data_IF_545992073879
#
_entry.id   IF_545992073879
#
_cell.length_a   1.000
_cell.length_b   1.000
_cell.length_c   1.000
_cell.angle_alpha   90.00
_cell.angle_beta   90.00
_cell.angle_gamma   90.00
#
_symmetry.space_group_name_H-M   'P 1'
#
loop_
_entity.id
_entity.type
_entity.pdbx_description
1 polymer ?
#
# COMPACT_ATOMS: atom_id res chain seq x y z
N UNK A 1 0.93 -10.76 23.44
CA UNK A 1 2.37 -10.37 23.14
C UNK A 1 2.66 -8.89 22.41
N UNK A 2 3.05 -9.48 21.26
CA UNK A 2 3.18 -8.00 20.29
C UNK A 2 2.58 -7.02 20.97
N UNK A 3 1.23 -6.57 21.22
CA UNK A 3 0.49 -5.59 21.82
C UNK A 3 0.70 -5.34 22.76
N UNK A 4 1.06 -6.13 23.78
CA UNK A 4 1.82 -5.48 25.20
C UNK A 4 2.97 -4.81 24.64
N UNK A 5 4.16 -5.67 23.99
CA UNK A 5 5.21 -4.73 23.37
C UNK A 5 4.68 -3.54 22.79
N UNK A 6 3.85 -3.01 22.13
CA UNK A 6 2.94 -1.71 21.11
C UNK A 6 2.79 -0.96 22.42
N UNK A 7 2.09 -1.33 23.33
CA UNK A 7 1.65 -0.84 24.37
C UNK A 7 2.48 -0.09 24.98
N UNK A 8 3.86 -0.76 25.63
CA UNK A 8 4.81 0.08 26.62
C UNK A 8 5.91 0.37 25.40
N UNK A 9 6.16 0.60 24.74
CA UNK A 9 6.45 1.40 23.25
C UNK A 9 5.99 2.58 23.20
N UNK A 10 4.74 2.65 23.11
CA UNK A 10 3.79 3.61 23.06
C UNK A 10 3.75 4.75 24.28
N UNK A 11 3.39 3.92 25.23
CA UNK A 11 3.66 4.35 26.97
C UNK A 11 5.06 5.13 27.48
N UNK A 12 5.89 5.01 26.92
CA UNK A 12 7.14 5.17 27.37
C UNK A 12 7.43 6.51 26.75
N UNK A 13 6.60 6.98 25.48
CA UNK A 13 6.81 8.53 24.70
C UNK A 13 5.98 9.26 25.12
N UNK A 14 5.50 9.21 26.21
CA UNK A 14 4.27 10.52 26.27
C UNK A 14 3.41 11.60 25.29
N UNK A 15 3.43 10.70 23.91
CA UNK A 15 2.70 11.37 23.35
C UNK A 15 0.91 11.09 23.14
N UNK A 16 1.28 10.01 23.94
CA UNK A 16 -0.33 9.83 23.51
C UNK A 16 -1.44 9.79 25.07
N UNK A 17 -1.20 11.05 25.37
CA UNK A 17 -1.78 11.53 26.47
C UNK A 17 -3.36 11.71 26.23
N UNK A 18 -4.04 11.90 24.99
CA UNK A 18 -5.32 11.52 24.83
C UNK A 18 -5.62 10.75 23.24
N UNK A 19 -4.87 9.79 23.02
CA UNK A 19 -5.61 8.39 22.54
C UNK A 19 -6.22 7.44 23.03
N UNK A 20 -7.18 6.46 22.89
CA UNK A 20 -7.41 5.32 23.80
C UNK A 20 -5.78 4.36 23.28
N UNK A 21 -4.91 4.28 23.81
CA UNK A 21 -3.97 3.63 23.76
C UNK A 21 -4.63 1.85 23.29
N UNK A 22 -5.44 1.57 23.62
CA UNK A 22 -5.80 0.47 23.12
C UNK A 22 -6.33 0.43 21.76
N UNK A 23 -7.11 0.80 21.42
CA UNK A 23 -7.51 1.01 19.84
C UNK A 23 -6.53 0.48 18.91
N UNK A 24 -5.77 1.86 19.17
CA UNK A 24 -4.56 2.33 17.50
C UNK A 24 -3.08 0.89 18.25
N UNK A 25 -3.34 0.50 19.19
CA UNK A 25 -2.45 -0.86 19.17
C UNK A 25 -2.79 -1.93 18.94
N UNK A 26 -4.64 -2.22 19.07
CA UNK A 26 -5.10 -2.94 18.22
C UNK A 26 -5.17 -2.99 16.75
N UNK A 27 -5.35 -1.66 16.16
CA UNK A 27 -4.97 -1.91 14.82
C UNK A 27 -3.74 -1.64 14.15
N UNK A 28 -2.98 -1.41 14.73
CA UNK A 28 -1.27 -1.78 14.61
C UNK A 28 -1.07 -3.34 14.44
N UNK A 29 -1.30 -4.08 15.58
CA UNK A 29 -1.13 -5.53 15.76
C UNK A 29 -1.52 -5.94 14.59
N UNK A 30 -2.85 -5.56 14.37
CA UNK A 30 -4.05 -6.48 13.20
C UNK A 30 -2.93 -6.38 12.20
N UNK A 31 -2.83 -4.68 11.68
CA UNK A 31 -2.40 -4.73 10.00
C UNK A 31 -0.90 -5.54 10.19
N UNK A 32 -0.19 -5.42 11.03
CA UNK A 32 1.37 -5.83 11.17
C UNK A 32 1.25 -7.21 10.99
N UNK A 33 0.40 -8.14 11.74
CA UNK A 33 0.05 -9.58 11.18
C UNK A 33 -0.45 -9.48 9.93
N UNK A 34 -1.14 -9.03 9.98
CA UNK A 34 -1.54 -9.40 8.40
C UNK A 34 -0.56 -9.17 6.94
N UNK A 35 0.47 -8.16 7.64
CA UNK A 35 1.77 -7.62 6.83
C UNK A 35 2.90 -8.75 6.55
N UNK A 36 2.96 -9.40 7.71
CA UNK A 36 3.29 -10.48 8.14
C UNK A 36 3.53 -11.79 7.32
N UNK A 37 1.74 -12.00 7.21
CA UNK A 37 1.11 -13.04 6.27
C UNK A 37 1.03 -12.97 5.10
N UNK A 38 1.10 -11.63 4.57
CA UNK A 38 0.80 -11.58 3.40
C UNK A 38 2.70 -11.60 2.65
N UNK A 39 3.48 -10.73 3.32
CA UNK A 39 4.85 -10.97 2.87
C UNK A 39 5.70 -12.41 3.00
N UNK A 40 5.34 -13.11 3.88
CA UNK A 40 5.89 -14.55 4.19
C UNK A 40 5.42 -15.48 2.92
N UNK A 41 4.59 -14.58 1.92
CA UNK A 41 4.40 -15.98 0.50
C UNK A 41 4.62 -15.25 -0.86
N UNK A 42 3.83 -13.69 -0.84
CA UNK A 42 3.49 -13.13 -1.76
C UNK A 42 4.40 -11.67 -2.22
N UNK A 43 5.53 -12.13 -1.59
CA UNK A 43 6.69 -10.75 -2.00
C UNK A 43 6.91 -10.15 -3.36
N UNK A 44 6.61 -10.90 -4.34
CA UNK A 44 6.85 -10.90 -5.74
C UNK A 44 6.13 -11.59 -6.51
N UNK A 45 5.20 -11.54 -6.58
CA UNK A 45 3.76 -11.92 -7.55
C UNK A 45 4.20 -11.92 -8.75
N UNK A 46 4.45 -11.17 -9.17
CA UNK A 46 4.41 -10.73 -11.02
C UNK A 46 5.62 -11.13 -11.43
N UNK A 47 6.74 -11.55 -10.39
CA UNK A 47 8.13 -12.41 -10.93
C UNK A 47 8.04 -13.49 -10.94
N UNK A 48 7.06 -14.10 -9.81
CA UNK A 48 6.94 -15.42 -10.07
C UNK A 48 5.70 -15.51 -10.74
N UNK A 49 5.15 -15.50 -11.75
CA UNK A 49 3.85 -15.52 -12.58
C UNK A 49 5.05 -15.26 -14.18
N UNK A 50 6.11 -14.78 -14.07
CA UNK A 50 6.80 -14.18 -15.34
C UNK A 50 7.73 -15.35 -14.98
N UNK A 51 8.35 -16.08 -14.05
CA UNK A 51 9.00 -17.60 -13.62
C UNK A 51 8.30 -18.46 -13.82
N UNK A 52 7.12 -18.46 -13.79
CA UNK A 52 6.34 -19.45 -14.16
C UNK A 52 6.08 -19.88 -15.49
N UNK A 53 6.78 -18.69 -16.20
CA UNK A 53 6.69 -19.00 -18.12
C UNK A 53 5.42 -17.85 -18.31
N UNK A 54 4.58 -17.17 -17.53
CA UNK A 54 3.73 -16.40 -18.14
C UNK A 54 4.27 -15.30 -19.03
N UNK A 55 4.07 -14.90 -19.88
CA UNK A 55 4.36 -14.02 -20.98
C UNK A 55 4.22 -12.32 -20.35
N UNK A 56 5.10 -11.55 -20.40
CA UNK A 56 4.99 -9.96 -19.56
C UNK A 56 3.85 -9.18 -20.71
N UNK A 57 3.65 -9.51 -21.16
CA UNK A 57 2.33 -8.88 -21.89
C UNK A 57 0.94 -9.32 -21.35
N UNK A 58 1.03 -10.98 -21.13
CA UNK A 58 -0.22 -11.44 -19.89
C UNK A 58 0.24 -10.86 -19.00
N UNK A 59 0.81 -11.06 -17.75
CA UNK A 59 1.44 -10.03 -16.64
C UNK A 59 0.29 -8.78 -17.14
N UNK A 60 1.11 -7.84 -17.39
CA UNK A 60 0.49 -6.85 -17.82
C UNK A 60 -1.28 -6.43 -18.09
N UNK A 61 -1.51 -7.25 -19.23
CA UNK A 61 -2.63 -7.19 -19.21
C UNK A 61 -3.79 -8.05 -18.11
N UNK A 62 -3.07 -8.78 -17.30
CA UNK A 62 -3.93 -9.63 -16.28
C UNK A 62 -4.11 -8.01 -15.16
N UNK A 63 -2.72 -7.35 -14.90
CA UNK A 63 -3.08 -6.39 -13.98
C UNK A 63 -3.89 -5.26 -14.49
N UNK A 64 -3.69 -4.80 -16.05
CA UNK A 64 -4.93 -3.81 -16.16
C UNK A 64 -6.06 -4.55 -16.03
N UNK A 65 -6.66 -5.27 -16.38
CA UNK A 65 -8.20 -6.34 -16.42
C UNK A 65 -8.31 -6.64 -14.84
N UNK A 66 -7.37 -6.70 -13.64
CA UNK A 66 -7.61 -6.84 -12.10
C UNK A 66 -7.70 -5.63 -11.45
N UNK A 67 -7.08 -4.56 -11.77
CA UNK A 67 -7.72 -2.86 -11.44
C UNK A 67 -8.74 -2.79 -11.97
N UNK A 68 -8.97 -2.88 -12.94
CA UNK A 68 -10.33 -2.40 -13.93
C UNK A 68 -11.24 -3.15 -13.12
N UNK A 69 -11.55 -4.54 -12.64
CA UNK A 69 -12.53 -5.06 -12.24
C UNK A 69 -12.53 -4.80 -10.60
N UNK A 70 -11.49 -4.70 -10.24
CA UNK A 70 -11.48 -4.18 -8.51
C UNK A 70 -12.15 -3.05 -8.22
N UNK A 71 -12.41 -2.02 -9.50
CA UNK A 71 -12.99 -0.73 -9.08
C UNK A 71 -14.32 -1.12 -8.19
N UNK A 72 -15.40 -1.89 -9.16
CA UNK A 72 -17.01 -2.61 -8.33
C UNK A 72 -16.61 -3.48 -7.07
N UNK A 73 -15.59 -3.93 -6.96
CA UNK A 73 -15.72 -4.73 -5.79
C UNK A 73 -15.31 -3.53 -4.67
N UNK A 74 -14.71 -2.69 -4.89
CA UNK A 74 -14.11 -1.56 -3.56
C UNK A 74 -15.52 -0.80 -3.41
N UNK A 75 -16.36 -0.62 -4.49
CA UNK A 75 -17.49 -0.13 -4.01
C UNK A 75 -18.43 -1.17 -3.25
N UNK A 76 -18.86 -2.47 -3.38
CA UNK A 76 -18.98 -3.66 -2.94
C UNK A 76 -18.72 -3.56 -1.41
N UNK A 77 -17.64 -3.56 -1.21
CA UNK A 77 -16.39 -3.33 -0.11
C UNK A 77 -17.06 -2.80 0.85
N UNK A 78 -17.30 -1.00 -0.05
CA UNK A 78 -17.65 0.15 1.00
C UNK A 78 -18.94 -0.60 1.39
N UNK A 79 -19.73 -0.60 0.72
CA UNK A 79 -21.12 -1.23 1.47
C UNK A 79 -21.54 -1.65 2.67
N UNK A 80 -20.66 -3.01 2.34
CA UNK A 80 -20.33 -4.11 3.48
C UNK A 80 -19.65 -3.30 4.49
N UNK A 81 -18.88 -2.43 4.45
CA UNK A 81 -17.87 -1.91 5.99
C UNK A 81 -19.00 -0.90 6.31
N UNK A 82 -19.86 -0.08 5.57
CA UNK A 82 -20.75 0.42 6.09
C UNK A 82 -22.01 -0.39 6.39
N UNK A 83 -22.22 -0.68 6.30
CA UNK A 83 -23.40 -1.71 6.98
C UNK A 83 -23.01 -2.73 8.35
N UNK A 84 -21.79 -3.31 8.16
CA UNK A 84 -21.36 -3.98 9.24
C UNK A 84 -20.24 -3.58 10.33
N UNK A 85 -19.75 -2.79 9.96
CA UNK A 85 -18.40 -1.78 10.19
C UNK A 85 -17.27 -1.89 9.73
N UNK A 86 -16.16 -1.12 10.08
CA UNK A 86 -14.94 -1.07 10.09
C UNK A 86 -14.20 -2.51 10.13
N UNK A 87 -14.35 -2.97 11.21
CA UNK A 87 -13.42 -4.16 12.17
C UNK A 87 -14.02 -5.26 11.31
N UNK A 88 -15.14 -5.79 11.38
CA UNK A 88 -15.65 -6.23 10.47
C UNK A 88 -15.38 -6.67 9.14
N UNK A 89 -15.16 -5.43 8.33
CA UNK A 89 -14.44 -5.48 6.83
C UNK A 89 -13.25 -6.41 7.07
N UNK A 90 -12.11 -5.74 7.69
CA UNK A 90 -11.24 -6.05 8.43
C UNK A 90 -10.71 -7.57 8.17
N UNK A 91 -11.55 -7.91 9.04
CA UNK A 91 -11.98 -9.47 10.09
C UNK A 91 -12.39 -10.58 8.15
N UNK A 92 -13.50 -9.58 7.19
CA UNK A 92 -14.06 -10.70 6.34
C UNK A 92 -12.98 -10.78 5.51
N UNK A 93 -12.50 -9.21 5.47
CA UNK A 93 -10.90 -8.99 4.18
C UNK A 93 -9.67 -10.47 4.56
N UNK A 94 -9.26 -10.61 5.59
CA UNK A 94 -8.32 -11.05 6.38
C UNK A 94 -8.98 -12.89 5.47
N UNK A 95 -10.11 -13.29 6.05
CA UNK A 95 -10.91 -14.54 5.98
C UNK A 95 -10.91 -14.70 4.43
N UNK A 96 -11.21 -13.59 3.53
CA UNK A 96 -11.39 -14.42 2.43
C UNK A 96 -9.46 -14.04 1.62
N UNK A 97 -8.68 -14.28 2.43
CA UNK A 97 -7.10 -14.11 1.63
C UNK A 97 -6.64 -15.50 2.09
N UNK A 98 -7.39 -16.02 2.58
CA UNK A 98 -7.73 -17.45 2.93
C UNK A 98 -7.49 -18.60 1.51
N UNK A 99 -8.89 -18.98 1.32
CA UNK A 99 -8.65 -19.40 -0.26
C UNK A 99 -8.13 -18.88 -1.81
N UNK A 100 -7.74 -17.19 -1.06
CA UNK A 100 -6.46 -16.44 -1.86
C UNK A 100 -5.64 -17.60 -2.49
N UNK A 101 -5.31 -17.74 -1.33
CA UNK A 101 -3.61 -18.46 -0.74
C UNK A 101 -3.54 -19.68 -1.04
N UNK A 102 -4.60 -20.38 -1.27
CA UNK A 102 -4.90 -22.02 -1.84
C UNK A 102 -4.95 -21.54 -3.48
N UNK A 103 -5.36 -20.91 -3.94
CA UNK A 103 -5.62 -20.58 -5.60
C UNK A 103 -4.34 -20.02 -5.71
N UNK A 104 -4.02 -19.90 -5.31
CA UNK A 104 -2.10 -19.38 -6.02
C UNK A 104 -1.64 -20.18 -5.71
N UNK A 105 -1.14 -21.55 -4.66
CA UNK A 105 -0.74 -22.92 -4.70
C UNK A 105 -0.88 -23.13 -6.05
N UNK A 106 -2.34 -23.28 -6.22
CA UNK A 106 -2.84 -24.60 -7.12
C UNK A 106 -2.51 -24.08 -8.48
N UNK A 107 -1.73 -22.79 -9.11
CA UNK A 107 -1.20 -22.06 -10.11
C UNK A 107 -0.95 -23.35 -10.86
N UNK A 108 -0.17 -24.21 -10.38
CA UNK A 108 1.31 -25.36 -11.39
C UNK A 108 -0.37 -26.25 -11.98
N UNK A 109 -1.27 -26.55 -11.23
CA UNK A 109 -2.47 -27.45 -11.97
C UNK A 109 -3.40 -26.99 -12.61
N UNK A 110 -4.31 -25.80 -12.06
CA UNK A 110 -5.57 -25.53 -12.57
C UNK A 110 -4.89 -24.19 -13.63
N UNK A 111 -3.34 -23.85 -13.53
CA UNK A 111 -2.98 -22.52 -14.44
C UNK A 111 -4.09 -21.44 -14.31
N UNK A 112 -4.42 -20.72 -15.61
CA UNK A 112 -4.98 -19.10 -15.65
C UNK A 112 -6.53 -19.41 -14.69
N UNK A 113 -7.03 -20.58 -14.42
CA UNK A 113 -7.85 -20.58 -13.86
C UNK A 113 -7.93 -20.12 -12.47
N UNK A 114 -6.59 -20.96 -11.41
CA UNK A 114 -6.27 -20.83 -10.66
C UNK A 114 -5.78 -19.17 -10.33
N UNK A 115 -5.46 -18.54 -11.13
CA UNK A 115 -4.62 -17.03 -11.51
C UNK A 115 -6.29 -16.23 -10.88
N UNK A 116 -7.17 -16.54 -11.67
CA UNK A 116 -8.92 -15.92 -11.47
C UNK A 116 -9.36 -16.28 -10.43
N UNK A 117 -9.32 -17.40 -9.71
CA UNK A 117 -9.88 -17.35 -8.35
C UNK A 117 -9.15 -16.57 -7.53
N UNK A 118 -8.02 -17.18 -7.37
CA UNK A 118 -7.08 -16.23 -6.83
C UNK A 118 -7.49 -14.40 -6.75
N UNK A 119 -7.62 -13.84 -8.00
CA UNK A 119 -7.59 -12.71 -8.04
C UNK A 119 -8.73 -12.31 -7.57
N UNK A 120 -9.78 -12.66 -7.43
CA UNK A 120 -11.32 -12.67 -6.94
C UNK A 120 -11.21 -12.59 -5.66
N UNK A 121 -10.78 -13.35 -4.89
CA UNK A 121 -10.74 -13.53 -3.60
C UNK A 121 -9.43 -12.52 -3.19
N UNK A 122 -8.50 -12.10 -3.53
CA UNK A 122 -7.18 -10.86 -3.15
C UNK A 122 -8.43 -9.88 -3.34
N UNK A 123 -9.14 -9.22 -4.77
CA UNK A 123 -9.63 -7.87 -4.42
C UNK A 123 -10.59 -7.77 -3.79
N UNK A 124 -11.21 -8.71 -3.35
CA UNK A 124 -12.52 -9.00 -2.09
C UNK A 124 -11.56 -8.32 -0.67
N UNK A 125 -10.75 -9.27 -0.75
CA UNK A 125 -10.23 -8.99 0.62
C UNK A 125 -9.24 -7.82 0.83
N UNK A 126 -8.47 -7.39 -0.01
CA UNK A 126 -7.83 -6.04 0.02
C UNK A 126 -8.38 -5.17 -0.01
N UNK A 127 -9.62 -5.02 -0.89
CA UNK A 127 -10.69 -3.78 -0.49
C UNK A 127 -11.37 -3.42 0.79
N UNK A 128 -12.08 -4.55 1.39
CA UNK A 128 -12.70 -4.61 2.85
C UNK A 128 -11.53 -4.12 3.62
N UNK A 129 -9.99 -5.32 3.57
CA UNK A 129 -9.26 -4.99 4.91
C UNK A 129 -8.76 -3.11 4.56
N UNK A 130 -8.49 -2.98 3.62
CA UNK A 130 -8.03 -1.44 3.70
C UNK A 130 -8.46 -0.17 3.90
N UNK A 131 -9.88 -0.81 3.06
CA UNK A 131 -11.13 0.08 3.31
C UNK A 131 -11.35 0.35 5.16
N UNK A 132 -11.29 -0.45 5.68
CA UNK A 132 -11.78 -0.91 7.02
C UNK A 132 -11.32 -0.39 8.03
N UNK A 133 -9.67 -0.50 7.68
CA UNK A 133 -8.43 0.14 7.78
C UNK A 133 -8.68 1.55 8.07
N UNK A 134 -8.47 2.01 6.64
CA UNK A 134 -8.35 3.56 6.63
C UNK A 134 -9.55 4.38 7.44
N UNK A 135 -11.12 3.15 7.55
CA UNK A 135 -12.11 4.25 8.02
C UNK A 135 -11.76 4.08 9.28
N UNK A 136 -11.49 2.87 9.77
CA UNK A 136 -11.24 3.00 11.13
C UNK A 136 -9.56 3.59 12.24
N UNK A 137 -8.79 4.06 10.88
CA UNK A 137 -7.78 4.58 11.58
C UNK A 137 -8.42 6.30 11.50
N UNK A 138 -8.49 6.71 10.23
CA UNK A 138 -9.36 7.92 10.24
C UNK A 138 -10.38 8.65 11.57
N UNK A 139 -10.68 7.81 12.20
CA UNK A 139 -11.46 7.80 13.09
C UNK A 139 -10.93 8.25 14.57
N UNK A 140 -9.76 6.87 14.57
CA UNK A 140 -9.46 6.61 16.32
C UNK A 140 -8.18 8.27 16.23
N UNK A 141 -7.58 8.27 14.81
CA UNK A 141 -6.70 9.10 14.82
C UNK A 141 -6.43 10.02 16.06
N UNK A 142 -5.28 10.39 16.46
CA UNK A 142 -5.22 11.87 17.33
C UNK A 142 -4.78 12.90 16.50
N UNK A 143 -6.00 13.91 16.56
CA UNK A 143 -6.00 15.34 15.91
C UNK A 143 -4.22 15.96 15.50
N UNK A 144 -3.74 15.70 16.81
CA UNK A 144 -2.24 17.05 17.18
C UNK A 144 -1.12 15.87 16.71
N UNK A 145 -1.28 14.83 16.74
CA UNK A 145 -0.10 13.44 16.51
C UNK A 145 -0.10 12.68 16.12
N UNK A 146 -0.92 12.77 14.48
CA UNK A 146 -1.88 11.87 13.58
C UNK A 146 -0.56 11.61 12.51
N UNK A 147 0.05 12.50 12.65
CA UNK A 147 1.95 12.42 11.81
C UNK A 147 2.87 11.32 12.31
N UNK A 148 2.60 11.27 13.43
CA UNK A 148 3.79 10.09 14.63
C UNK A 148 2.71 8.69 14.44
N UNK A 149 1.51 9.05 14.80
CA UNK A 149 0.57 7.92 14.20
C UNK A 149 0.94 6.71 13.43
N UNK A 150 1.18 7.71 11.92
CA UNK A 150 1.29 7.18 10.79
C UNK A 150 2.75 7.00 10.11
N UNK A 151 3.25 7.60 10.90
CA UNK A 151 5.57 7.29 11.21
C UNK A 151 5.54 5.88 11.82
N UNK A 152 5.02 5.60 13.01
CA UNK A 152 4.44 4.27 13.80
C UNK A 152 4.22 3.37 13.42
N UNK A 153 2.83 3.40 12.24
CA UNK A 153 2.29 2.22 11.86
C UNK A 153 3.07 2.36 10.25
N UNK A 154 3.51 3.08 9.85
CA UNK A 154 4.88 2.77 8.92
C UNK A 154 5.78 1.81 9.18
N UNK A 155 6.21 2.53 10.35
CA UNK A 155 7.83 1.55 10.54
C UNK A 155 7.29 0.21 11.01
N UNK A 156 5.86 -0.11 11.41
CA UNK A 156 5.65 -1.41 12.52
C UNK A 156 5.59 -2.52 10.57
N UNK A 157 4.56 -1.58 9.91
CA UNK A 157 4.89 -1.94 8.40
C UNK A 157 6.03 -2.88 8.20
N UNK A 158 6.75 -1.94 7.89
CA UNK A 158 8.18 -1.86 6.91
C UNK A 158 9.25 -2.97 7.73
N UNK A 159 9.31 -2.72 8.95
CA UNK A 159 9.75 -3.79 9.97
C UNK A 159 9.18 -5.58 9.17
N UNK A 160 7.89 -5.29 9.55
CA UNK A 160 7.33 -6.41 9.64
C UNK A 160 7.62 -7.14 7.72
N UNK A 161 7.43 -6.05 6.94
CA UNK A 161 7.36 -6.67 4.90
C UNK A 161 9.07 -7.23 4.86
N UNK A 162 10.27 -6.26 5.59
CA UNK A 162 11.36 -7.08 5.37
C UNK A 162 11.71 -8.24 6.11
N UNK A 163 11.33 -8.44 7.17
CA UNK A 163 11.91 -9.48 8.18
C UNK A 163 10.95 -11.00 7.59
N UNK A 164 10.09 -10.50 7.22
CA UNK A 164 8.64 -11.90 6.59
C UNK A 164 9.42 -12.34 5.41
N UNK A 165 9.94 -11.86 4.15
CA UNK A 165 10.48 -12.82 3.47
C UNK A 165 11.05 -13.72 3.82
N UNK A 166 12.28 -13.42 4.72
CA UNK A 166 13.36 -14.20 5.31
C UNK A 166 12.66 -15.21 6.43
N UNK A 167 11.82 -14.93 7.07
CA UNK A 167 11.09 -15.94 8.10
C UNK A 167 10.38 -17.05 7.03
N UNK A 168 9.88 -16.36 6.13
CA UNK A 168 9.06 -17.74 4.88
C UNK A 168 10.06 -18.16 4.21
N UNK A 169 11.03 -17.94 4.03
CA UNK A 169 12.05 -18.70 3.08
C UNK A 169 12.43 -19.72 4.00
N UNK A 170 12.93 -19.50 5.31
CA UNK A 170 13.73 -20.68 6.37
C UNK A 170 12.46 -21.50 6.57
N UNK A 171 10.98 -20.89 6.74
CA UNK A 171 10.27 -21.66 6.79
C UNK A 171 9.79 -22.95 5.99
N UNK A 172 10.42 -22.79 4.47
CA UNK A 172 10.14 -23.72 3.38
C UNK A 172 10.78 -24.41 3.27
N UNK A 173 12.26 -23.81 3.72
CA UNK A 173 13.48 -24.87 3.57
C UNK A 173 12.87 -26.08 4.96
N UNK A 174 12.44 -25.56 5.99
CA UNK A 174 12.37 -26.86 6.60
C UNK A 174 10.87 -27.70 7.21
N UNK A 175 9.91 -26.82 6.56
CA UNK A 175 8.63 -27.57 6.64
C UNK A 175 7.98 -27.74 4.92
N UNK A 176 8.22 -26.86 4.49
CA UNK A 176 7.93 -27.15 2.58
C UNK A 176 6.55 -26.02 2.69
N UNK A 177 7.23 -25.73 0.82
CA UNK A 177 5.64 -24.55 1.08
C UNK A 177 4.25 -24.36 1.47
N UNK A 178 3.97 -25.82 1.39
CA UNK A 178 2.69 -25.83 1.63
C UNK A 178 2.11 -25.65 3.10
N UNK A 179 2.94 -26.17 4.27
CA UNK A 179 3.54 -25.40 5.64
C UNK A 179 3.14 -24.14 5.65
N UNK A 180 3.70 -23.35 5.11
CA UNK A 180 3.99 -21.96 5.23
C UNK A 180 2.69 -21.30 4.69
N UNK A 181 2.13 -21.69 3.47
CA UNK A 181 0.71 -21.22 3.34
C UNK A 181 0.05 -21.70 4.38
N UNK A 182 -0.41 -22.49 4.85
CA UNK A 182 -1.04 -22.99 5.90
C UNK A 182 -0.84 -21.97 7.26
N UNK A 183 0.46 -21.68 7.52
CA UNK A 183 1.14 -20.66 8.74
C UNK A 183 0.43 -19.22 8.22
N UNK A 184 0.63 -18.39 6.78
CA UNK A 184 0.10 -17.60 6.85
C UNK A 184 -1.76 -17.66 6.58
N UNK A 185 -2.24 -18.50 6.15
CA UNK A 185 -3.78 -18.48 6.80
C UNK A 185 -3.66 -18.39 7.66
N UNK A 186 -3.12 -19.15 8.72
CA UNK A 186 -3.31 -19.04 10.30
C UNK A 186 -3.24 -17.69 10.82
N UNK A 187 -1.77 -16.87 10.42
CA UNK A 187 -1.99 -15.65 11.19
C UNK A 187 -2.90 -14.58 10.67
N UNK A 188 -3.21 -14.71 9.24
CA UNK A 188 -4.43 -14.23 8.52
C UNK A 188 -6.07 -14.30 9.86
N UNK A 189 -5.95 -15.42 10.17
CA UNK A 189 -7.02 -15.35 11.03
C UNK A 189 -6.80 -14.52 12.89
N UNK A 190 -5.47 -14.78 13.22
CA UNK A 190 -4.71 -14.16 14.02
C UNK A 190 -4.41 -12.45 14.17
N UNK A 191 -4.53 -12.17 12.85
CA UNK A 191 -4.65 -10.95 12.75
C UNK A 191 -5.64 -10.50 13.06
N UNK A 192 -7.20 -11.04 12.70
CA UNK A 192 -8.53 -10.28 13.32
C UNK A 192 -8.56 -10.82 14.59
N UNK A 193 -8.23 -10.86 15.80
CA UNK A 193 -8.04 -11.47 17.22
C UNK A 193 -8.67 -9.82 18.12
N UNK A 194 -7.11 -9.07 17.49
CA UNK A 194 -7.34 -7.97 18.44
C UNK A 194 -8.18 -6.88 17.83
N UNK A 195 -8.79 -6.73 17.20
CA UNK A 195 -9.91 -5.74 16.57
C UNK A 195 -11.05 -5.77 17.22
N UNK A 196 -11.51 -6.76 18.25
CA UNK A 196 -12.28 -7.57 18.58
C UNK A 196 -12.31 -7.01 20.29
N UNK A 197 -10.99 -6.37 20.77
CA UNK A 197 -11.09 -6.56 22.05
C UNK A 197 -11.56 -5.30 22.76
N UNK A 198 -12.11 -4.19 21.81
CA UNK A 198 -12.52 -2.84 21.91
C UNK A 198 -13.81 -2.70 20.96
N UNK A 199 -14.91 -2.10 21.41
CA UNK A 199 -15.86 -1.66 20.83
C UNK A 199 -15.78 -1.14 19.46
N UNK A 200 -16.82 -1.17 18.35
CA UNK A 200 -16.85 -0.86 17.33
C UNK A 200 -16.89 0.90 17.47
N UNK A 201 -15.79 1.46 16.80
CA UNK A 201 -16.24 3.32 16.77
C UNK A 201 -16.76 3.69 15.99
N UNK A 202 -16.91 3.35 14.74
CA UNK A 202 -17.81 3.76 13.41
C UNK A 202 -19.16 3.50 13.61
N UNK A 203 -20.38 4.19 13.33
CA UNK A 203 -21.91 3.57 13.76
C UNK A 203 -21.60 2.74 12.46
N UNK A 204 -22.43 1.39 12.68
CA UNK A 204 -22.84 0.53 11.68
C UNK A 204 -24.13 0.98 11.04
N UNK A 205 -24.56 -0.17 10.66
CA UNK A 205 -25.75 0.50 9.47
C UNK A 205 -25.99 1.12 8.86
N UNK A 206 -24.92 2.06 8.37
CA UNK A 206 -25.23 3.61 7.96
C UNK A 206 -25.60 3.11 6.20
N UNK A 207 -25.97 3.94 5.47
CA UNK A 207 -26.61 3.72 4.24
C UNK A 207 -25.43 4.11 3.33
N UNK A 208 -24.70 3.87 2.42
CA UNK A 208 -23.88 3.97 1.31
C UNK A 208 -24.54 5.10 0.71
N UNK A 209 -24.40 6.82 1.24
CA UNK A 209 -25.37 7.62 0.19
C UNK A 209 -24.24 8.72 -0.42
N UNK A 210 -24.15 8.55 -1.84
CA UNK A 210 -23.31 9.74 -2.67
C UNK A 210 -24.38 10.85 -2.69
N UNK A 211 -25.48 11.33 -2.74
CA UNK A 211 -26.28 12.50 -2.35
C UNK A 211 -25.67 13.72 -1.10
N UNK A 212 -25.44 15.03 -1.90
CA UNK A 212 -24.50 15.52 -0.69
C UNK A 212 -23.22 15.56 -0.53
N UNK A 213 -22.54 14.72 -1.24
CA UNK A 213 -21.19 14.88 -1.22
C UNK A 213 -20.95 16.17 -1.66
N UNK A 214 -19.57 16.64 -0.91
CA UNK A 214 -19.05 17.64 -2.02
C UNK A 214 -17.87 17.76 -2.93
N UNK A 215 -18.34 17.36 -4.04
CA UNK A 215 -17.26 16.94 -5.21
C UNK A 215 -16.43 18.08 -5.22
N UNK A 216 -16.94 19.34 -5.39
CA UNK A 216 -16.20 20.45 -6.10
C UNK A 216 -14.77 20.67 -5.24
N UNK A 217 -15.22 20.29 -3.19
CA UNK A 217 -14.19 20.42 -2.54
C UNK A 217 -12.99 19.63 -2.81
N UNK A 218 -13.55 18.09 -2.71
CA UNK A 218 -12.40 17.24 -3.55
C UNK A 218 -11.82 16.84 -4.42
N UNK A 219 -12.44 16.96 -5.50
CA UNK A 219 -12.21 16.27 -6.95
C UNK A 219 -10.76 16.35 -7.16
N UNK A 220 -9.94 17.44 -6.82
CA UNK A 220 -8.60 17.40 -6.92
C UNK A 220 -7.46 16.38 -6.05
N UNK A 221 -8.05 16.14 -4.36
CA UNK A 221 -7.32 15.48 -3.91
C UNK A 221 -7.97 13.71 -4.29
N UNK A 222 -9.19 13.58 -4.96
CA UNK A 222 -10.00 12.13 -5.26
C UNK A 222 -8.57 12.02 -6.71
N UNK A 223 -9.12 12.83 -7.51
CA UNK A 223 -7.79 12.42 -8.94
C UNK A 223 -6.70 12.55 -8.31
N UNK A 224 -5.57 13.19 -7.60
CA UNK A 224 -4.18 13.15 -7.18
C UNK A 224 -4.04 11.47 -6.95
N UNK A 225 -4.97 10.74 -6.47
CA UNK A 225 -5.01 9.31 -6.21
C UNK A 225 -4.75 8.38 -7.54
N UNK A 226 -5.06 8.76 -8.34
CA UNK A 226 -4.15 8.57 -10.16
C UNK A 226 -3.20 7.83 -10.09
N UNK A 227 -2.58 9.48 -9.61
CA UNK A 227 -0.85 9.45 -9.43
C UNK A 227 -0.28 8.37 -8.46
N UNK A 228 -1.00 7.98 -7.60
CA UNK A 228 -0.52 7.16 -6.28
C UNK A 228 -0.37 6.00 -6.90
N UNK A 229 -2.32 5.76 -7.32
CA UNK A 229 -2.46 4.24 -8.20
C UNK A 229 -1.34 3.97 -9.22
N UNK A 230 -0.63 4.74 -10.38
CA UNK A 230 0.44 4.85 -10.66
C UNK A 230 1.61 4.35 -10.01
N UNK A 231 1.85 4.98 -9.61
CA UNK A 231 3.34 4.50 -8.31
C UNK A 231 3.72 3.29 -7.95
N UNK A 232 2.10 3.36 -7.32
CA UNK A 232 2.21 1.71 -6.97
C UNK A 232 2.37 0.75 -7.63
N UNK A 233 1.82 1.00 -8.52
CA UNK A 233 2.53 -0.17 -10.01
C UNK A 233 3.63 -0.29 -10.95
N UNK A 234 4.38 1.21 -10.58
CA UNK A 234 5.40 1.51 -11.47
C UNK A 234 6.80 1.30 -10.09
N UNK A 235 6.71 1.00 -8.93
CA UNK A 235 7.38 0.56 -8.21
C UNK A 235 6.82 -0.74 -7.21
N UNK A 236 6.02 -1.20 -6.86
CA UNK A 236 5.86 -2.78 -7.06
C UNK A 236 5.35 -3.47 -7.88
N UNK A 237 5.73 -3.45 -9.26
CA UNK A 237 5.21 -4.13 -9.80
C UNK A 237 6.24 -3.88 -10.89
N UNK A 238 6.51 -3.01 -11.52
CA UNK A 238 7.25 -2.60 -13.07
C UNK A 238 8.59 -2.93 -12.98
N UNK A 239 9.25 -2.24 -11.78
CA UNK A 239 10.44 -2.20 -11.04
C UNK A 239 10.86 -3.64 -10.75
N UNK A 240 10.38 -4.51 -10.06
CA UNK A 240 10.78 -5.68 -9.93
C UNK A 240 10.84 -6.74 -11.03
N UNK A 241 10.18 -6.36 -11.73
CA UNK A 241 9.90 -7.14 -13.57
C UNK A 241 10.97 -6.59 -13.83
N UNK A 242 11.14 -5.09 -14.27
CA UNK A 242 12.40 -4.45 -15.05
C UNK A 242 13.41 -5.27 -14.37
N UNK A 243 13.97 -5.39 -13.49
CA UNK A 243 15.23 -5.86 -12.28
C UNK A 243 15.41 -7.57 -12.98
N UNK A 244 14.20 -7.87 -12.76
CA UNK A 244 14.05 -9.68 -12.60
C UNK A 244 14.63 -10.03 -14.49
N UNK A 245 14.07 -9.58 -15.29
CA UNK A 245 13.84 -9.53 -16.96
C UNK A 245 15.78 -8.57 -17.39
N UNK A 246 15.71 -7.60 -17.24
CA UNK A 246 16.81 -6.91 -18.00
C UNK A 246 18.19 -6.44 -16.82
N UNK A 247 18.08 -6.42 -15.38
CA UNK A 247 19.15 -6.13 -14.88
C UNK A 247 19.45 -7.35 -14.24
N UNK A 248 18.83 -8.27 -14.43
CA UNK A 248 19.18 -9.46 -12.95
C UNK A 248 19.18 -10.80 -14.05
N UNK A 249 18.90 -10.87 -14.91
CA UNK A 249 18.34 -12.14 -16.17
C UNK A 249 19.48 -12.87 -15.79
N UNK A 250 20.63 -12.68 -15.81
CA UNK A 250 21.76 -13.98 -15.62
C UNK A 250 21.77 -14.89 -14.32
N UNK A 251 21.07 -14.17 -13.30
CA UNK A 251 21.34 -14.44 -12.04
C UNK A 251 20.38 -15.90 -11.78
N UNK A 252 19.27 -16.82 -12.48
CA UNK A 252 18.58 -17.46 -12.69
C UNK A 252 17.98 -17.91 -11.22
N UNK A 253 17.77 -18.57 -10.25
CA UNK A 253 17.34 -18.84 -9.03
C UNK A 253 17.46 -18.13 -8.18
N UNK A 254 18.61 -17.50 -8.53
CA UNK A 254 18.66 -16.77 -7.37
C UNK A 254 18.33 -14.79 -7.26
N UNK A 255 17.77 -14.73 -8.15
CA UNK A 255 17.26 -13.48 -8.06
C UNK A 255 16.07 -12.55 -7.24
N UNK A 256 15.91 -13.57 -6.20
CA UNK A 256 14.93 -14.08 -5.22
C UNK A 256 15.26 -13.32 -4.16
N UNK A 257 16.58 -13.93 -4.12
CA UNK A 257 17.59 -14.00 -2.80
C UNK A 257 18.22 -12.03 -2.97
N UNK A 258 18.59 -12.08 -4.53
CA UNK A 258 19.24 -10.36 -4.81
C UNK A 258 18.05 -9.43 -4.44
N UNK A 259 16.81 -9.48 -4.73
CA UNK A 259 15.78 -8.97 -4.63
C UNK A 259 15.38 -8.35 -3.40
N UNK A 260 15.63 -9.60 -2.64
CA UNK A 260 15.33 -9.48 -1.18
C UNK A 260 16.45 -9.02 0.08
N UNK A 261 17.59 -8.87 -0.65
CA UNK A 261 19.01 -8.31 0.06
C UNK A 261 18.61 -6.85 -0.58
N UNK A 262 18.16 -6.45 -1.82
CA UNK A 262 18.22 -4.91 -2.02
C UNK A 262 16.69 -4.66 -1.01
N UNK A 263 16.19 -4.98 -1.20
CA UNK A 263 14.69 -4.56 -0.30
C UNK A 263 15.03 -4.40 1.28
N UNK A 264 15.60 -5.39 1.75
CA UNK A 264 16.49 -5.18 3.54
C UNK A 264 17.24 -3.84 3.47
N UNK A 265 17.93 -3.53 2.41
CA UNK A 265 19.01 -2.51 2.53
C UNK A 265 18.14 -1.14 2.90
N UNK A 266 16.60 -0.92 1.84
CA UNK A 266 16.30 -0.12 2.46
C UNK A 266 15.17 0.73 3.76
N UNK A 267 15.18 -0.84 4.52
CA UNK A 267 14.42 -0.53 5.64
C UNK A 267 15.09 0.26 6.65
N UNK A 268 16.04 0.18 6.95
CA UNK A 268 17.00 1.32 7.64
C UNK A 268 16.67 2.56 6.86
N UNK A 269 16.26 3.31 6.23
CA UNK A 269 16.66 4.25 5.31
C UNK A 269 14.77 4.74 5.20
N UNK A 270 13.98 3.85 5.10
CA UNK A 270 12.12 3.74 5.45
C UNK A 270 12.08 3.92 6.84
N UNK A 271 12.80 3.43 8.19
CA UNK A 271 12.59 3.64 9.53
C UNK A 271 12.78 5.23 9.86
N UNK A 272 13.95 5.46 9.30
CA UNK A 272 14.46 7.01 9.14
C UNK A 272 14.17 8.34 8.72
N UNK A 273 13.50 7.58 7.40
CA UNK A 273 12.11 8.62 7.10
C UNK A 273 11.33 8.95 7.75
N UNK A 274 10.42 7.31 7.43
CA UNK A 274 8.81 7.64 8.55
C UNK A 274 9.07 8.10 9.94
N UNK A 275 10.16 8.49 10.89
CA UNK A 275 10.36 8.93 12.14
C UNK A 275 10.13 10.22 12.03
N UNK A 276 11.32 10.60 10.89
CA UNK A 276 11.55 12.37 10.69
C UNK A 276 10.33 12.92 10.35
N UNK A 277 9.61 12.10 9.11
CA UNK A 277 8.78 12.77 8.23
C UNK A 277 7.22 13.14 9.01
N UNK A 278 7.12 11.77 10.21
CA UNK A 278 6.26 12.20 10.86
C UNK A 278 6.18 13.20 12.23
N UNK A 279 6.86 14.03 12.58
CA UNK A 279 7.59 15.22 12.97
C UNK A 279 7.41 16.15 12.01
N UNK A 280 7.59 16.13 10.77
CA UNK A 280 7.94 17.32 10.39
C UNK A 280 5.60 17.76 9.35
N UNK A 281 5.06 16.01 10.07
CA UNK A 281 3.66 16.78 9.44
C UNK A 281 2.75 17.13 10.83
N UNK A 282 3.71 16.36 11.67
CA UNK A 282 2.89 17.23 13.12
C UNK A 282 3.13 18.64 13.71
N UNK A 283 4.09 19.09 12.64
CA UNK A 283 4.32 20.52 12.73
C UNK A 283 3.72 21.16 11.59
N UNK A 284 2.87 20.49 11.26
CA UNK A 284 2.24 21.38 9.87
C UNK A 284 2.71 21.79 8.45
N UNK A 285 3.70 20.96 8.46
CA UNK A 285 4.72 20.92 7.21
C UNK A 285 4.45 19.89 6.14
N UNK A 286 3.58 19.33 6.44
CA UNK A 286 3.02 18.00 5.61
C UNK A 286 2.43 18.76 4.12
N UNK A 287 2.24 19.46 3.68
CA UNK A 287 1.93 20.24 2.34
C UNK A 287 3.48 20.71 1.63
N UNK A 288 4.53 20.88 2.75
CA UNK A 288 6.09 21.17 1.60
C UNK A 288 6.26 20.00 1.65
N UNK A 289 6.15 19.02 2.58
CA UNK A 289 6.79 17.50 2.20
C UNK A 289 5.85 17.26 1.21
N UNK A 290 4.96 17.19 1.26
CA UNK A 290 3.94 16.60 -0.03
C UNK A 290 4.82 16.81 -1.34
N UNK A 291 4.89 18.40 -1.38
CA UNK A 291 5.33 18.87 -2.89
C UNK A 291 7.02 18.11 -3.02
N UNK A 292 7.65 18.27 -2.20
CA UNK A 292 9.21 18.12 -2.06
C UNK A 292 9.21 16.21 -2.46
N UNK A 293 8.51 15.67 -1.85
CA UNK A 293 8.53 14.07 -2.14
C UNK A 293 7.91 13.94 -3.54
N UNK A 294 7.24 14.34 -3.83
CA UNK A 294 6.61 13.98 -5.18
C UNK A 294 7.51 14.79 -6.46
N UNK A 295 8.17 15.70 -6.63
CA UNK A 295 9.27 16.14 -6.84
C UNK A 295 10.19 15.08 -7.20
N UNK A 296 10.68 14.67 -5.96
CA UNK A 296 11.86 13.67 -5.50
C UNK A 296 11.66 12.31 -6.56
N UNK A 297 10.15 12.04 -6.13
CA UNK A 297 9.83 10.47 -6.75
C UNK A 297 9.62 10.83 -7.85
N UNK A 298 9.23 11.78 -8.88
CA UNK A 298 9.55 12.22 -10.58
C UNK A 298 10.90 11.94 -10.78
N UNK A 299 12.02 12.60 -10.04
CA UNK A 299 13.21 12.40 -10.27
C UNK A 299 13.67 10.58 -10.13
N UNK A 300 13.25 10.12 -9.56
CA UNK A 300 13.74 8.39 -8.91
C UNK A 300 13.27 7.88 -10.42
N UNK A 301 12.23 7.97 -11.12
CA UNK A 301 11.56 7.53 -11.79
C UNK A 301 11.95 7.71 -13.09
N UNK A 302 12.27 8.79 -13.39
CA UNK A 302 13.80 9.12 -14.48
C UNK A 302 15.09 8.64 -14.10
N UNK A 303 15.78 8.27 -12.72
CA UNK A 303 16.50 7.81 -12.77
C UNK A 303 17.14 6.06 -12.93
N UNK A 304 15.60 5.55 -12.91
CA UNK A 304 15.89 4.15 -13.06
C UNK A 304 15.41 3.70 -14.88
N UNK A 305 15.77 4.92 -15.75
CA UNK A 305 16.27 4.83 -16.76
C UNK A 305 17.66 3.83 -17.18
N UNK A 306 18.39 5.07 -16.18
CA UNK A 306 19.94 4.66 -16.55
C UNK A 306 20.46 3.66 -15.52
N UNK A 307 19.46 3.07 -15.13
CA UNK A 307 20.17 2.39 -13.43
C UNK A 307 20.21 0.77 -14.98
N UNK A 308 21.76 0.21 -14.82
CA UNK A 308 22.23 -0.90 -15.11
C UNK A 308 23.21 -1.48 -14.51
N UNK A 309 23.36 -1.57 -12.90
CA UNK A 309 24.26 -2.26 -12.07
C UNK A 309 23.42 -2.46 -10.40
N UNK A 310 23.72 -3.25 -10.00
CA UNK A 310 23.62 -3.00 -8.69
C UNK A 310 23.78 -2.42 -7.71
N UNK A 311 24.66 -1.69 -7.59
CA UNK A 311 25.09 -0.04 -7.01
C UNK A 311 24.10 0.85 -7.17
N UNK A 312 23.71 0.72 -8.48
CA UNK A 312 22.21 1.78 -9.14
C UNK A 312 21.13 1.19 -8.35
N UNK A 313 20.80 -0.07 -8.46
CA UNK A 313 19.60 -0.42 -7.92
C UNK A 313 19.35 0.17 -6.59
N UNK A 314 20.06 0.01 -5.91
CA UNK A 314 20.13 0.05 -4.88
C UNK A 314 20.54 1.24 -3.99
N UNK A 315 20.79 2.53 -4.95
CA UNK A 315 20.83 3.54 -4.76
C UNK A 315 19.48 4.14 -5.01
N UNK A 316 19.20 4.17 -6.43
CA UNK A 316 17.73 4.14 -6.49
C UNK A 316 16.18 3.45 -5.60
N UNK A 317 16.83 2.22 -5.51
CA UNK A 317 15.93 1.81 -3.83
C UNK A 317 15.90 3.04 -3.07
N UNK A 318 17.19 2.93 -2.17
CA UNK A 318 17.39 4.31 -1.20
C UNK A 318 16.31 5.72 -1.39
N UNK A 319 16.67 5.88 -2.57
CA UNK A 319 16.04 7.24 -3.04
C UNK A 319 14.39 7.04 -3.35
N UNK A 320 14.04 6.08 -3.84
CA UNK A 320 12.45 5.77 -4.19
C UNK A 320 11.72 5.37 -2.49
N UNK A 321 13.08 4.77 -1.43
CA UNK A 321 11.86 5.28 -0.24
C UNK A 321 11.99 5.96 1.07
N UNK A 322 12.89 7.22 0.12
CA UNK A 322 12.60 8.47 1.01
C UNK A 322 11.28 9.29 0.33
N UNK A 323 11.63 9.11 -1.03
CA UNK A 323 10.61 9.60 -1.86
C UNK A 323 8.97 9.61 -1.42
N UNK A 324 9.35 7.67 -1.38
CA UNK A 324 7.70 7.24 -1.55
C UNK A 324 7.26 7.12 -0.33
N UNK A 325 8.00 7.56 0.85
CA UNK A 325 7.52 7.72 2.47
C UNK A 325 7.24 8.62 3.10
N UNK A 326 8.13 10.00 2.30
CA UNK A 326 7.58 11.22 2.73
C UNK A 326 5.99 11.81 1.96
N UNK A 327 5.68 11.47 0.22
CA UNK A 327 4.32 11.96 -0.13
C UNK A 327 3.68 10.84 0.76
N UNK A 328 3.91 9.79 1.41
CA UNK A 328 2.34 8.78 1.01
C UNK A 328 2.09 9.26 2.84
N UNK A 329 3.17 9.12 3.48
CA UNK A 329 2.66 9.95 5.06
C UNK A 329 1.98 11.16 4.86
N UNK A 330 2.67 12.16 3.84
CA UNK A 330 1.80 13.54 3.90
C UNK A 330 0.23 13.49 3.41
N UNK A 331 0.12 12.32 2.22
CA UNK A 331 -0.67 12.29 1.70
C UNK A 331 -1.88 11.52 2.41
N UNK A 332 -1.62 10.45 2.85
CA UNK A 332 -2.76 9.59 3.70
C UNK A 332 -3.08 11.03 4.76
N UNK A 333 -1.95 11.61 5.74
CA UNK A 333 -2.66 12.57 6.93
C UNK A 333 -4.09 13.19 6.30
N UNK A 334 -3.44 14.24 4.76
CA UNK A 334 -4.51 14.86 4.40
C UNK A 334 -5.66 14.46 4.16
N UNK A 335 -5.36 13.10 3.61
CA UNK A 335 -6.54 12.50 2.59
C UNK A 335 -7.51 11.95 4.04
N UNK A 336 -6.84 11.58 5.48
CA UNK A 336 -7.79 11.27 6.40
C UNK A 336 -9.11 12.42 6.91
N UNK A 337 -7.82 13.56 7.23
CA UNK A 337 -8.81 14.97 6.95
C UNK A 337 -9.73 15.60 6.62
N UNK A 338 -9.49 14.98 4.94
CA UNK A 338 -10.39 15.57 3.98
C UNK A 338 -11.78 14.61 4.11
N UNK A 339 -11.12 13.38 4.62
CA UNK A 339 -12.14 12.46 4.63
C UNK A 339 -13.55 12.73 5.62
N UNK A 340 -12.94 13.13 6.87
CA UNK A 340 -13.41 13.39 8.10
C UNK A 340 -14.17 14.93 7.72
N UNK A 341 -13.68 15.87 7.39
CA UNK A 341 -14.64 17.33 6.55
C UNK A 341 -15.59 17.11 5.16
N UNK A 342 -15.48 16.14 5.14
CA UNK A 342 -16.70 15.63 3.90
C UNK A 342 -17.85 15.35 4.56
N UNK A 343 -17.79 14.82 5.74
CA UNK A 343 -18.95 15.08 6.08
C UNK A 343 -19.93 13.12 5.83
N UNK A 344 -19.04 12.15 4.38
CA UNK A 344 -18.98 11.45 3.79
C UNK A 344 -17.54 10.23 3.86
N UNK A 345 -17.48 10.00 5.19
CA UNK A 345 -16.08 9.38 5.67
C UNK A 345 -15.79 8.05 4.45
N UNK A 346 -16.78 7.34 4.92
CA UNK A 346 -16.56 5.83 4.14
C UNK A 346 -16.80 5.89 2.39
N UNK A 347 -17.77 6.83 2.08
CA UNK A 347 -17.59 7.28 0.62
C UNK A 347 -16.59 8.00 -0.14
N UNK A 348 -15.52 8.57 0.82
CA UNK A 348 -14.59 9.32 0.62
C UNK A 348 -13.23 8.62 0.35
N UNK A 349 -13.09 7.93 1.27
CA UNK A 349 -12.37 6.75 1.09
C UNK A 349 -12.24 5.66 -0.06
N UNK A 350 -13.86 5.20 0.45
CA UNK A 350 -14.00 4.74 -1.27
C UNK A 350 -13.03 4.90 -3.04
N UNK A 351 -14.10 6.48 -2.33
CA UNK A 351 -13.56 6.94 -3.99
C UNK A 351 -12.10 7.03 -3.98
N UNK A 352 -11.68 7.54 -3.00
CA UNK A 352 -9.92 7.27 -2.80
C UNK A 352 -9.22 5.89 -3.50
N UNK A 353 -9.48 4.92 -2.70
CA UNK A 353 -9.22 3.67 -3.37
C UNK A 353 -9.56 3.48 -4.93
N UNK A 354 -10.44 3.58 -5.56
CA UNK A 354 -11.41 3.83 -6.80
C UNK A 354 -10.27 4.10 -8.00
N UNK A 355 -9.74 5.67 -7.18
CA UNK A 355 -8.89 6.16 -7.80
C UNK A 355 -7.71 5.84 -7.74
N UNK A 356 -7.03 5.59 -6.50
CA UNK A 356 -5.95 4.71 -6.90
C UNK A 356 -6.04 3.51 -8.26
N UNK A 357 -7.17 2.26 -7.90
CA UNK A 357 -7.24 1.28 -8.78
C UNK A 357 -7.38 1.66 -10.18
N UNK A 358 -8.15 2.67 -10.63
CA UNK A 358 -7.77 3.09 -11.60
C UNK A 358 -6.54 3.63 -12.37
N UNK A 359 -5.89 4.41 -11.31
CA UNK A 359 -4.41 4.42 -11.58
C UNK A 359 -3.48 3.41 -12.02
N UNK A 360 -3.54 2.15 -11.15
CA UNK A 360 -3.02 1.41 -11.31
C UNK A 360 -3.23 0.42 -12.72
N UNK A 361 -4.68 0.91 -13.20
CA UNK A 361 -4.84 0.36 -14.08
C UNK A 361 -4.29 0.62 -15.52
N UNK A 362 -4.60 2.44 -15.73
CA UNK A 362 -3.99 2.87 -16.40
C UNK A 362 -2.38 2.87 -16.69
N UNK A 363 -1.61 2.88 -15.21
CA UNK A 363 0.16 2.33 -15.30
C UNK A 363 0.19 1.08 -16.13
N UNK A 364 -0.47 -0.16 -15.59
CA UNK A 364 -0.13 -1.41 -16.12
C UNK A 364 -0.56 -1.16 -17.84
N UNK A 365 -1.95 -0.60 -18.22
CA UNK A 365 -2.13 -0.69 -19.64
C UNK A 365 -1.16 0.03 -20.23
N UNK A 366 -0.42 1.01 -19.69
CA UNK A 366 0.28 1.92 -19.88
C UNK A 366 1.69 1.17 -20.74
N UNK A 367 2.26 0.13 -20.00
CA UNK A 367 3.11 -0.45 -19.93
C UNK A 367 2.83 -2.01 -20.99
N UNK A 368 1.85 -2.12 -20.81
CA UNK A 368 1.26 -2.89 -21.92
C UNK A 368 1.24 -2.74 -23.44
N UNK A 369 0.86 -1.36 -23.61
CA UNK A 369 0.51 -0.78 -25.10
C UNK A 369 2.16 -0.66 -25.16
N UNK A 370 3.05 -0.28 -24.41
CA UNK A 370 4.35 0.29 -24.86
C UNK A 370 5.29 -1.16 -25.23
N UNK A 371 4.96 -1.90 -24.48
CA UNK A 371 5.51 -3.68 -24.99
C UNK A 371 5.50 -4.13 -26.28
N UNK A 372 4.01 -4.00 -26.39
CA UNK A 372 3.73 -3.93 -27.53
C UNK A 372 4.02 -3.76 -28.36
N UNK A 373 4.06 -1.82 -28.46
CA UNK A 373 4.96 -1.31 -29.83
C UNK A 373 6.27 -1.24 -29.67
N UNK A 374 7.04 -1.03 -28.77
CA UNK A 374 8.66 -1.09 -28.81
C UNK A 374 9.17 -2.34 -28.32
N UNK A 375 8.75 -3.11 -27.84
CA UNK A 375 9.34 -4.53 -27.51
C UNK A 375 9.98 -4.09 -25.45
N UNK A 376 10.25 -4.89 -24.91
CA UNK A 376 10.62 -5.11 -23.51
C UNK A 376 11.58 -3.91 -23.05
N UNK A 377 12.62 -3.90 -23.62
CA UNK A 377 13.94 -2.66 -22.90
C UNK A 377 13.29 -1.41 -23.47
N UNK A 378 12.59 -0.95 -24.60
CA UNK A 378 12.26 0.34 -24.94
C UNK A 378 10.90 0.47 -24.45
N UNK A 379 10.31 -0.26 -24.12
CA UNK A 379 8.97 -0.40 -23.43
C UNK A 379 9.49 0.33 -22.00
N UNK A 380 10.26 -0.32 -21.09
CA UNK A 380 10.48 -0.16 -19.98
C UNK A 380 11.16 1.06 -19.59
N UNK A 381 12.03 1.51 -20.53
CA UNK A 381 12.47 3.01 -20.47
C UNK A 381 11.72 4.07 -20.49
N UNK A 382 10.58 4.30 -21.66
CA UNK A 382 9.34 5.11 -22.27
C UNK A 382 8.68 5.25 -21.17
N UNK A 383 8.25 3.92 -20.15
CA UNK A 383 7.06 3.82 -19.04
C UNK A 383 8.07 4.38 -17.82
N UNK A 384 8.94 4.31 -17.40
CA UNK A 384 9.94 5.23 -16.54
C UNK A 384 9.75 6.81 -16.46
N UNK A 385 9.93 6.83 -17.94
CA UNK A 385 10.00 8.56 -18.26
C UNK A 385 8.43 8.87 -18.62
N UNK A 386 7.26 8.09 -18.85
CA UNK A 386 6.34 8.52 -18.33
C UNK A 386 5.84 8.36 -16.92
N UNK A 387 6.28 7.61 -16.03
CA UNK A 387 5.62 7.96 -14.61
C UNK A 387 6.35 8.78 -13.81
N UNK A 388 7.38 9.00 -14.46
CA UNK A 388 8.62 10.48 -14.08
C UNK A 388 7.22 11.47 -13.85
N UNK A 389 6.29 11.73 -14.81
CA UNK A 389 5.26 12.76 -15.11
C UNK A 389 4.05 12.60 -14.29
N UNK A 390 3.40 11.05 -14.78
CA UNK A 390 2.58 10.70 -14.25
C UNK A 390 2.56 10.79 -12.34
N UNK A 391 3.56 11.05 -11.64
CA UNK A 391 3.39 10.38 -10.29
C UNK A 391 3.15 12.09 -9.65
N UNK A 392 3.53 13.30 -10.49
CA UNK A 392 3.93 14.46 -10.35
C UNK A 392 2.05 14.69 -10.08
N UNK A 393 1.29 14.32 -10.64
CA UNK A 393 -0.34 14.67 -10.57
C UNK A 393 -0.56 13.95 -8.70
N UNK A 394 0.02 13.63 -8.06
CA UNK A 394 0.17 13.47 -6.24
C UNK A 394 0.31 14.57 -6.09
N UNK A 395 0.95 15.50 -6.07
CA UNK A 395 1.45 16.98 -6.20
C UNK A 395 -0.26 17.86 -6.18
N UNK A 396 -0.90 17.39 -7.02
CA UNK A 396 -2.10 18.47 -7.05
C UNK A 396 -3.26 18.44 -6.35
N UNK A 397 -2.96 17.86 -4.66
CA UNK A 397 -3.47 17.28 -4.10
C UNK A 397 -3.60 18.87 -3.04
N UNK A 398 -4.72 19.19 -2.80
CA UNK A 398 -4.88 20.44 -1.94
C UNK A 398 -5.70 20.19 -0.70
N UNK A 399 -5.16 19.84 -0.28
CA UNK A 399 -5.69 19.35 1.60
C UNK A 399 -5.97 20.68 2.07
N UNK A 400 -7.04 21.17 2.77
CA UNK A 400 -7.32 21.69 3.27
C UNK A 400 -6.52 21.64 4.94
N UNK A 401 -6.02 20.72 5.71
CA UNK A 401 -5.21 20.82 6.35
C UNK A 401 -3.92 21.46 5.92
N UNK A 402 -3.66 21.67 5.28
CA UNK A 402 -2.36 22.29 4.74
C UNK A 402 -2.35 23.88 4.48
N UNK A 403 -3.67 24.36 3.76
CA UNK A 403 -4.12 25.42 3.77
C UNK A 403 -3.37 26.33 4.51
N UNK A 404 -4.60 26.31 6.27
CA UNK A 404 -4.40 26.96 7.60
C UNK A 404 -3.25 28.10 7.51
N UNK A 405 -2.30 28.02 7.20
CA UNK A 405 -0.99 28.55 7.50
C UNK A 405 -0.88 29.70 7.05
N UNK A 406 -1.35 29.84 5.95
CA UNK A 406 -0.99 31.09 4.76
C UNK A 406 -2.20 32.36 5.43
N UNK A 407 -2.69 32.26 6.39
CA UNK A 407 -3.83 33.32 7.24
C UNK A 407 -3.35 33.29 8.38
N UNK A 408 -2.52 32.45 8.99
CA UNK A 408 -2.18 32.72 10.48
C UNK A 408 -0.82 33.81 10.65
N UNK A 409 0.24 33.48 9.36
CA UNK A 409 1.44 34.27 9.35
C UNK A 409 1.69 35.67 9.09
N UNK A 410 0.23 36.33 8.09
CA UNK A 410 -0.51 37.89 7.73
C UNK A 410 -1.08 38.34 8.96
N UNK A 411 -0.96 37.89 10.44
CA UNK A 411 -1.60 38.61 11.39
C UNK A 411 -1.08 38.64 12.62
N UNK A 412 0.23 38.38 12.56
CA UNK A 412 1.32 38.71 13.10
C UNK A 412 2.46 39.89 13.25
#
# INVERSE_FOLDING_TARGET
>A
MIQSIINKLLERRHFWRYATFSEIAELYTAKTVRVIALNIISGFTSVYLYREGYSLTFIMSFWTIFYLLKTPVIILSSMIVAHFGPKHGMLYGNLLYVPAMMALGSVNEFGVGAIIVWAIFVAFSASLHELGYSVNFSKIKNAEHAGRELAFMNIFVKVATGISPVIGGLLALWLGLEAVMWIAAALFLVASIPLFRTAEQVETRQRFNVSGFPWRANIRNLTANLGVGYDAIATGTVWPLFLAIVIFSAYGADIYAQLGLMSSVTIITALIASYSYGKVIDKNRGGELLKISVGFNGLVHLMRVFVNSSPGVIATNIANEVATTGHNMAFMRGSFDAADLSGHRILYLCLVDVMISLGAAIASATLLVLILLMGHESGFTVFFIIASLAVLQIGTANFRLYRKKLFDSVLY
#
